data_IF_692374275976
#
_entry.id   IF_692374275976
#
_cell.length_a   1.000
_cell.length_b   1.000
_cell.length_c   1.000
_cell.angle_alpha   90.00
_cell.angle_beta   90.00
_cell.angle_gamma   90.00
#
_symmetry.space_group_name_H-M   'P 1'
#
loop_
_entity.id
_entity.type
_entity.pdbx_description
1 polymer ?
#
# COMPACT_ATOMS: atom_id res chain seq x y z
N UNK A 1 -36.63 -9.95 5.51
CA UNK A 1 -35.65 -9.27 5.11
C UNK A 1 -34.41 -10.61 4.85
N UNK A 2 -34.28 -10.53 3.24
CA UNK A 2 -33.49 -11.92 3.34
C UNK A 2 -32.23 -11.99 3.94
N UNK A 3 -31.64 -13.54 4.43
CA UNK A 3 -30.43 -13.33 4.62
C UNK A 3 -29.44 -13.37 3.89
N UNK A 4 -28.86 -12.08 3.20
CA UNK A 4 -28.33 -11.91 2.38
C UNK A 4 -26.75 -13.13 2.77
N UNK A 5 -26.56 -14.09 1.63
CA UNK A 5 -26.06 -14.59 1.14
C UNK A 5 -24.49 -14.04 0.82
N UNK A 6 -23.55 -13.49 1.99
CA UNK A 6 -22.25 -12.34 1.73
C UNK A 6 -21.74 -14.00 1.50
N UNK A 7 -21.46 -14.29 0.31
CA UNK A 7 -20.68 -14.81 -0.83
C UNK A 7 -19.37 -14.50 -0.19
N UNK A 8 -18.63 -15.59 0.29
CA UNK A 8 -17.37 -15.72 1.61
C UNK A 8 -16.05 -14.96 0.45
N UNK A 9 -16.74 -15.28 -1.06
CA UNK A 9 -15.45 -14.72 -2.13
C UNK A 9 -15.25 -13.05 -2.30
N UNK A 10 -16.72 -12.64 -2.08
CA UNK A 10 -16.91 -11.12 -1.84
C UNK A 10 -16.19 -10.42 -0.74
N UNK A 11 -15.96 -10.85 0.38
CA UNK A 11 -15.14 -11.05 1.80
C UNK A 11 -13.66 -10.85 1.32
N UNK A 12 -13.22 -11.97 0.48
CA UNK A 12 -12.17 -12.56 0.58
C UNK A 12 -11.09 -11.38 -0.45
N UNK A 13 -12.40 -10.63 -1.47
CA UNK A 13 -11.62 -9.99 -2.58
C UNK A 13 -11.81 -8.48 -1.74
N UNK A 14 -12.55 -8.10 -0.91
CA UNK A 14 -12.35 -7.08 0.14
C UNK A 14 -11.15 -7.14 0.57
N UNK A 15 -10.77 -8.15 1.14
CA UNK A 15 -9.72 -8.85 1.93
C UNK A 15 -8.40 -8.44 0.89
N UNK A 16 -8.22 -8.67 -0.24
CA UNK A 16 -6.98 -8.97 -0.87
C UNK A 16 -7.23 -7.69 -1.38
N UNK A 17 -7.94 -6.55 -1.62
CA UNK A 17 -8.19 -5.04 -1.79
C UNK A 17 -7.28 -4.73 -1.13
N UNK A 18 -7.54 -4.76 0.44
CA UNK A 18 -7.07 -3.75 1.48
C UNK A 18 -5.68 -4.59 1.50
N UNK A 19 -5.11 -5.85 1.51
CA UNK A 19 -3.54 -6.23 1.05
C UNK A 19 -3.56 -5.52 0.03
N UNK A 20 -3.61 -5.50 -1.19
CA UNK A 20 -3.11 -4.65 -2.15
C UNK A 20 -3.09 -3.30 -1.61
N UNK A 21 -3.72 -2.50 -0.80
CA UNK A 21 -3.61 -1.06 -0.67
C UNK A 21 -2.80 -0.42 0.55
N UNK A 22 -2.22 -1.82 1.44
CA UNK A 22 -1.24 -1.93 1.99
C UNK A 22 0.15 -2.28 1.66
N UNK A 23 0.23 -2.99 0.45
CA UNK A 23 1.42 -3.00 -0.21
C UNK A 23 1.79 -1.93 -0.88
N UNK A 24 0.92 -1.20 -1.40
CA UNK A 24 1.08 0.11 -1.89
C UNK A 24 1.47 1.31 -1.32
N UNK A 25 1.44 1.22 0.00
CA UNK A 25 2.21 1.96 1.06
C UNK A 25 0.76 3.48 1.23
N UNK A 26 -0.40 2.99 0.31
CA UNK A 26 -1.09 4.25 0.35
C UNK A 26 -2.61 4.36 1.69
N UNK A 27 -1.82 4.28 3.02
CA UNK A 27 -2.78 4.23 3.78
C UNK A 27 -2.04 5.01 5.53
N UNK A 28 -2.26 6.55 4.91
CA UNK A 28 -2.00 6.68 6.63
C UNK A 28 -3.01 8.29 6.17
N UNK A 29 -3.78 8.29 6.31
CA UNK A 29 -4.94 9.78 6.55
C UNK A 29 -4.70 9.77 8.62
N UNK A 30 -3.59 9.46 9.23
CA UNK A 30 -3.79 9.96 10.39
C UNK A 30 -2.96 10.24 11.42
N UNK A 31 -3.39 11.62 12.06
CA UNK A 31 -2.81 12.31 12.73
C UNK A 31 -1.62 13.32 13.02
N UNK A 32 -1.81 14.30 12.63
CA UNK A 32 -0.89 15.33 13.06
C UNK A 32 -1.32 16.61 13.02
N UNK A 33 -2.25 16.95 13.52
CA UNK A 33 -2.75 18.25 14.12
C UNK A 33 -2.05 18.71 15.64
N UNK A 34 -1.43 18.06 15.94
CA UNK A 34 -0.64 18.50 17.74
C UNK A 34 0.56 18.86 17.17
N UNK A 35 1.47 18.12 16.45
CA UNK A 35 2.88 18.30 15.72
C UNK A 35 3.35 18.60 14.32
N UNK A 36 2.30 19.36 14.03
CA UNK A 36 2.13 20.10 12.75
C UNK A 36 3.14 21.55 12.68
N UNK A 37 4.09 21.43 13.59
CA UNK A 37 5.24 22.99 14.01
C UNK A 37 6.13 23.12 13.60
N UNK A 38 6.88 21.18 14.09
CA UNK A 38 8.07 21.05 13.63
C UNK A 38 8.32 19.86 12.40
N UNK A 39 7.91 19.08 12.67
CA UNK A 39 8.12 17.96 11.38
C UNK A 39 7.18 17.85 10.08
N UNK A 40 7.98 18.44 9.04
CA UNK A 40 6.92 19.02 7.93
C UNK A 40 6.81 17.62 7.30
N UNK A 41 5.49 17.60 6.49
CA UNK A 41 4.97 16.65 5.60
C UNK A 41 5.77 16.07 4.32
N UNK A 42 6.82 17.01 4.36
CA UNK A 42 7.99 16.22 3.15
C UNK A 42 8.61 15.27 3.67
N UNK A 43 8.56 14.74 4.94
CA UNK A 43 9.28 13.68 5.00
C UNK A 43 8.46 12.30 4.83
N UNK A 44 6.74 12.56 5.16
CA UNK A 44 6.16 11.59 4.58
C UNK A 44 6.10 11.39 2.91
N UNK A 45 6.15 12.30 2.36
CA UNK A 45 6.22 12.39 1.01
C UNK A 45 7.40 11.62 -0.06
N UNK A 46 8.90 12.16 0.81
CA UNK A 46 9.90 11.36 0.75
C UNK A 46 9.77 9.68 0.83
N UNK A 47 9.70 9.59 1.73
CA UNK A 47 9.35 7.96 2.63
C UNK A 47 8.96 7.60 1.66
N UNK A 48 7.42 8.17 0.65
CA UNK A 48 6.50 7.37 -0.18
C UNK A 48 7.58 7.25 -1.44
N UNK A 49 7.88 8.32 -1.58
CA UNK A 49 8.54 8.21 -2.96
C UNK A 49 9.71 6.94 -3.05
N UNK A 50 10.46 7.24 -2.21
CA UNK A 50 11.59 6.10 -1.67
C UNK A 50 10.88 4.89 -1.61
N UNK A 51 10.01 4.48 -1.05
CA UNK A 51 8.94 3.18 -0.62
C UNK A 51 8.47 2.56 -2.02
N UNK A 52 8.31 3.64 -3.37
CA UNK A 52 8.15 3.87 -4.34
C UNK A 52 9.00 3.06 -5.30
N UNK A 53 10.75 3.92 -5.52
CA UNK A 53 11.63 3.52 -5.69
C UNK A 53 11.93 1.92 -5.53
N UNK A 54 12.19 1.93 -4.36
CA UNK A 54 12.44 0.33 -3.74
C UNK A 54 11.55 -0.86 -4.02
N UNK A 55 10.39 -0.66 -4.04
CA UNK A 55 9.28 -1.56 -4.68
C UNK A 55 9.41 -1.55 -6.95
N UNK A 56 9.53 -0.54 -7.08
CA UNK A 56 9.87 -0.54 -8.47
C UNK A 56 11.38 -1.24 -9.05
N UNK A 57 11.80 -0.91 -7.85
CA UNK A 57 13.89 -1.70 -8.03
C UNK A 57 13.71 -3.18 -8.06
N UNK A 58 12.91 -3.94 -6.92
CA UNK A 58 12.74 -5.21 -6.67
C UNK A 58 11.78 -5.93 -7.33
N UNK A 59 10.51 -5.44 -7.94
CA UNK A 59 10.23 -5.82 -9.44
C UNK A 59 11.31 -6.05 -10.60
N UNK A 60 11.86 -4.44 -10.99
CA UNK A 60 12.31 -5.10 -12.10
C UNK A 60 14.14 -6.31 -11.89
N UNK A 61 13.90 -6.49 -10.45
CA UNK A 61 15.15 -7.25 -10.52
C UNK A 61 14.67 -9.07 -10.32
N UNK A 62 13.51 -8.76 -10.24
CA UNK A 62 12.78 -10.16 -10.27
C UNK A 62 12.60 -10.38 -11.86
N UNK A 63 12.04 -9.44 -12.77
CA UNK A 63 12.22 -9.74 -13.90
C UNK A 63 13.21 -10.13 -14.85
N UNK A 64 14.53 -9.28 -14.45
CA UNK A 64 15.76 -9.57 -14.81
C UNK A 64 16.42 -11.04 -14.74
N UNK A 65 15.95 -11.23 -12.93
CA UNK A 65 16.42 -13.12 -12.68
C UNK A 65 15.42 -13.88 -13.73
N UNK A 66 14.26 -13.68 -13.90
CA UNK A 66 13.31 -14.35 -14.41
C UNK A 66 13.94 -14.49 -16.39
N UNK A 67 14.52 -13.41 -16.69
CA UNK A 67 14.23 -13.29 -18.42
C UNK A 67 16.02 -13.99 -18.50
N UNK A 68 16.95 -13.38 -17.53
CA UNK A 68 17.87 -14.15 -17.80
C UNK A 68 18.11 -15.60 -17.49
N UNK A 69 17.24 -16.10 -17.02
CA UNK A 69 17.26 -18.11 -17.29
C UNK A 69 16.57 -18.15 -17.66
#
# INVERSE_FOLDING_TARGET
MEKQSRNSIVMFLISMRAVLWGFLGVRKRSGQDADMSSVSFVHIVLAGILGAVIFMTVLLLIVKAVVAN
#
